data_IF_257972221103
#
_entry.id   IF_257972221103
#
_cell.length_a   1.000
_cell.length_b   1.000
_cell.length_c   1.000
_cell.angle_alpha   90.00
_cell.angle_beta   90.00
_cell.angle_gamma   90.00
#
_symmetry.space_group_name_H-M   'P 1'
#
loop_
_entity.id
_entity.type
_entity.pdbx_description
1 polymer ?
#
# COMPACT_ATOMS: atom_id res chain seq x y z
N UNK A 1 27.99 -4.86 7.46
CA UNK A 1 26.49 -4.95 7.69
C UNK A 1 25.66 -3.52 7.29
N UNK A 2 24.59 -2.97 6.29
CA UNK A 2 24.51 -2.17 6.67
C UNK A 2 23.16 -2.15 7.32
N UNK A 3 23.14 -1.10 8.05
CA UNK A 3 21.91 -0.94 8.88
C UNK A 3 21.00 -0.05 8.52
N UNK A 4 19.82 -0.27 8.54
CA UNK A 4 18.75 1.09 7.36
C UNK A 4 17.91 1.31 8.52
N UNK A 5 17.63 2.69 8.87
CA UNK A 5 16.69 3.05 9.53
C UNK A 5 15.29 3.14 8.95
N UNK A 6 14.28 2.46 9.25
CA UNK A 6 12.45 2.36 8.72
C UNK A 6 11.56 3.36 9.17
N UNK A 7 11.17 4.32 9.28
CA UNK A 7 9.83 4.79 9.80
C UNK A 7 8.35 4.08 9.29
N UNK A 8 7.42 3.33 9.77
CA UNK A 8 6.53 3.14 9.06
C UNK A 8 5.14 4.09 9.34
N UNK A 9 4.72 4.35 8.60
CA UNK A 9 3.46 5.41 8.67
C UNK A 9 2.10 4.26 8.16
N UNK A 10 1.38 3.83 9.09
CA UNK A 10 0.06 3.05 9.02
C UNK A 10 0.74 1.58 9.74
N UNK A 11 -0.02 1.62 11.02
CA UNK A 11 0.47 0.01 11.60
C UNK A 11 -1.15 -0.91 10.86
N UNK A 12 -2.18 -0.80 10.23
CA UNK A 12 -2.95 -1.41 10.22
C UNK A 12 -2.68 -2.69 9.63
N UNK A 13 -3.68 -3.64 8.33
CA UNK A 13 -3.28 -4.98 8.35
C UNK A 13 -1.86 -4.99 7.27
N UNK A 14 -1.87 -4.03 6.45
CA UNK A 14 -0.55 -4.26 5.59
C UNK A 14 0.96 -3.83 6.42
N UNK A 15 0.66 -2.52 7.46
CA UNK A 15 1.72 -2.47 8.57
C UNK A 15 1.89 -3.32 9.14
N UNK A 16 1.13 -4.12 10.06
CA UNK A 16 1.80 -5.02 10.78
C UNK A 16 2.17 -6.26 10.42
N UNK A 17 1.50 -7.19 8.72
CA UNK A 17 2.17 -8.13 7.93
C UNK A 17 3.38 -7.96 7.51
N UNK A 18 3.93 -6.32 7.29
CA UNK A 18 5.23 -5.55 6.91
C UNK A 18 6.53 -5.54 8.39
N UNK A 19 5.87 -5.40 9.32
CA UNK A 19 6.15 -5.44 10.97
C UNK A 19 6.82 -6.86 11.31
N UNK A 20 5.87 -8.01 10.63
CA UNK A 20 5.97 -8.87 10.98
C UNK A 20 6.96 -9.89 9.86
N UNK A 21 6.79 -9.26 8.67
CA UNK A 21 7.96 -9.66 7.58
C UNK A 21 9.17 -9.74 7.50
N UNK A 22 9.63 -8.31 8.26
CA UNK A 22 10.82 -7.72 9.07
C UNK A 22 11.60 -8.65 10.13
N UNK A 23 10.44 -9.00 11.08
CA UNK A 23 11.20 -9.95 12.27
C UNK A 23 11.41 -11.66 11.48
N UNK A 24 10.68 -12.05 11.01
CA UNK A 24 10.47 -13.00 10.08
C UNK A 24 11.85 -13.36 8.79
N UNK A 25 12.15 -12.59 8.32
CA UNK A 25 13.02 -12.28 7.32
C UNK A 25 14.59 -11.73 7.78
N UNK A 26 14.70 -11.40 8.82
CA UNK A 26 15.67 -10.51 9.46
C UNK A 26 17.35 -11.11 9.17
N UNK A 27 17.16 -12.61 9.47
CA UNK A 27 18.69 -13.32 8.89
C UNK A 27 18.54 -13.45 7.57
N UNK A 28 17.54 -13.55 7.28
CA UNK A 28 17.75 -13.82 5.52
C UNK A 28 18.08 -13.13 4.37
N UNK A 29 17.69 -11.63 5.42
CA UNK A 29 17.82 -10.33 4.93
C UNK A 29 18.96 -10.17 4.87
N UNK A 30 20.01 -10.27 6.15
CA UNK A 30 21.15 -10.06 6.50
C UNK A 30 21.30 -10.91 5.95
N UNK A 31 21.89 -12.10 5.52
CA UNK A 31 22.85 -13.05 5.05
C UNK A 31 22.88 -12.80 3.28
N UNK A 32 21.73 -12.73 3.13
CA UNK A 32 21.26 -12.26 1.25
C UNK A 32 21.90 -11.03 0.56
N UNK A 33 21.32 -10.22 1.59
CA UNK A 33 21.35 -8.77 1.09
C UNK A 33 22.65 -7.45 2.12
N UNK A 34 23.25 -8.22 2.62
CA UNK A 34 24.07 -7.23 3.75
C UNK A 34 23.39 -6.57 4.45
N UNK A 35 22.01 -6.39 4.65
CA UNK A 35 21.27 -5.08 5.12
C UNK A 35 20.71 -5.97 6.44
N UNK A 36 20.04 -4.54 7.33
CA UNK A 36 19.56 -5.18 8.65
C UNK A 36 18.22 -3.63 8.57
N UNK A 37 17.16 -4.28 8.84
CA UNK A 37 15.52 -2.84 8.93
C UNK A 37 15.93 -2.72 10.16
N UNK A 38 16.13 -1.78 10.56
CA UNK A 38 16.15 -1.37 12.04
C UNK A 38 14.50 -0.44 12.35
N UNK A 39 13.35 -0.70 12.53
CA UNK A 39 12.25 0.41 12.19
C UNK A 39 12.08 0.90 13.70
N UNK A 40 12.76 2.17 13.63
CA UNK A 40 12.84 3.78 14.51
C UNK A 40 11.73 4.28 14.85
N UNK A 41 10.38 4.12 13.86
CA UNK A 41 9.51 4.73 14.37
C UNK A 41 8.18 4.08 13.39
N UNK A 42 7.34 3.78 14.18
CA UNK A 42 5.83 3.30 13.50
C UNK A 42 5.09 4.28 14.30
N UNK A 43 3.85 4.59 13.29
CA UNK A 43 2.68 5.21 13.27
C UNK A 43 1.28 5.20 13.41
N UNK A 44 0.52 5.32 13.94
CA UNK A 44 -0.97 4.81 13.53
C UNK A 44 -2.02 6.15 13.39
N UNK A 45 -3.41 6.18 13.24
CA UNK A 45 -4.09 7.56 12.74
C UNK A 45 -4.00 8.36 14.11
N UNK A 46 -3.55 7.84 15.18
CA UNK A 46 -4.10 8.43 17.13
C UNK A 46 -2.28 8.74 17.28
N UNK A 47 -1.56 7.58 17.02
CA UNK A 47 -0.44 7.49 18.08
C UNK A 47 0.80 6.98 17.49
N UNK A 48 1.88 7.16 17.96
CA UNK A 48 3.06 6.87 17.68
C UNK A 48 4.13 6.50 18.46
N UNK A 49 4.79 5.60 18.10
CA UNK A 49 6.45 5.04 18.80
C UNK A 49 7.46 5.29 18.30
N UNK A 50 8.58 6.10 18.84
CA UNK A 50 9.83 6.73 18.47
C UNK A 50 11.04 6.00 19.14
N UNK A 51 11.94 5.12 19.07
CA UNK A 51 13.10 4.61 19.29
C UNK A 51 14.04 5.02 18.47
N UNK A 52 15.23 6.26 18.18
CA UNK A 52 16.26 6.01 17.34
C UNK A 52 16.89 4.88 17.30
N UNK A 53 17.60 4.46 18.06
CA UNK A 53 18.22 3.12 18.43
C UNK A 53 17.61 1.83 17.78
N UNK A 54 16.74 1.66 17.14
CA UNK A 54 15.85 0.56 16.69
C UNK A 54 14.89 0.13 17.64
N UNK A 55 13.37 -0.64 17.41
CA UNK A 55 12.89 -1.09 17.97
C UNK A 55 13.32 -2.91 18.09
N UNK A 56 13.41 -3.07 19.11
CA UNK A 56 13.65 -5.03 19.47
C UNK A 56 12.62 -5.76 18.51
N UNK A 57 12.63 -6.81 18.26
CA UNK A 57 11.85 -7.65 17.89
C UNK A 57 10.33 -8.33 18.75
N UNK A 58 10.98 -7.84 20.24
CA UNK A 58 9.86 -7.47 21.34
C UNK A 58 8.89 -6.90 21.21
N UNK A 59 9.37 -5.87 21.30
CA UNK A 59 8.42 -4.33 20.88
C UNK A 59 8.00 -4.43 19.49
N UNK A 60 8.10 -4.77 18.38
CA UNK A 60 7.73 -5.05 17.34
C UNK A 60 6.51 -6.14 17.67
N UNK A 61 6.38 -6.93 17.68
CA UNK A 61 5.17 -8.34 18.50
C UNK A 61 4.52 -7.43 18.54
N UNK A 62 4.98 -6.77 19.90
CA UNK A 62 3.58 -5.99 21.12
C UNK A 62 2.77 -4.95 20.03
N UNK A 63 3.53 -4.47 19.27
CA UNK A 63 2.76 -3.10 18.53
C UNK A 63 1.77 -4.12 17.17
N UNK A 64 2.35 -5.24 17.11
CA UNK A 64 1.38 -6.11 16.47
C UNK A 64 0.07 -6.57 16.97
N UNK A 65 0.23 -6.92 18.28
CA UNK A 65 -0.70 -7.36 19.17
C UNK A 65 -1.21 -6.81 19.52
N UNK A 66 -1.00 -5.32 19.74
CA UNK A 66 -1.64 -4.22 20.55
C UNK A 66 -2.77 -3.61 19.43
N UNK A 67 -2.12 -3.67 18.12
CA UNK A 67 -3.13 -3.59 17.44
C UNK A 67 -3.97 -4.19 16.59
N UNK A 68 -3.93 -5.17 16.59
CA UNK A 68 -4.80 -6.64 16.55
C UNK A 68 -5.96 -6.44 17.86
N UNK A 69 -5.32 -5.85 18.91
CA UNK A 69 -6.39 -5.84 19.84
C UNK A 69 -7.25 -3.78 19.66
N UNK A 70 -7.06 -4.01 18.40
CA UNK A 70 -7.34 -1.97 18.51
C UNK A 70 -6.92 -1.15 19.59
N UNK A 71 -6.04 -1.18 19.76
CA UNK A 71 -4.93 -0.39 20.78
C UNK A 71 -4.05 0.16 20.25
N UNK A 72 -3.81 1.61 21.03
CA UNK A 72 -2.62 2.48 20.49
C UNK A 72 -1.33 2.20 20.42
N UNK A 73 -0.38 3.02 20.19
CA UNK A 73 1.14 2.21 20.34
C UNK A 73 1.68 3.67 20.47
N UNK A 74 2.05 3.36 21.87
CA UNK A 74 3.13 4.66 22.33
C UNK A 74 2.55 5.71 22.84
N UNK A 75 3.07 7.11 22.40
CA UNK A 75 2.45 8.24 22.71
C UNK A 75 1.73 8.84 21.61
N UNK A 76 1.06 9.86 21.83
CA UNK A 76 0.78 11.29 20.87
C UNK A 76 0.94 11.07 19.60
N UNK A 77 0.30 11.21 18.31
CA UNK A 77 0.58 10.94 17.01
C UNK A 77 1.15 12.47 16.67
N UNK A 78 2.69 12.69 15.93
CA UNK A 78 3.29 13.59 15.96
C UNK A 78 3.10 14.24 14.37
N UNK A 79 2.68 15.37 13.64
CA UNK A 79 2.46 15.17 12.31
C UNK A 79 3.18 14.92 11.25
N UNK A 80 3.62 14.49 10.21
CA UNK A 80 4.49 13.38 9.51
C UNK A 80 5.14 14.10 9.28
N UNK A 81 5.57 15.62 9.08
CA UNK A 81 6.57 16.37 8.61
C UNK A 81 7.49 16.62 9.98
N UNK A 82 6.88 16.64 10.62
CA UNK A 82 7.69 16.97 12.55
C UNK A 82 8.21 15.90 12.41
N UNK A 83 7.76 14.40 11.88
CA UNK A 83 8.41 13.00 11.91
C UNK A 83 9.77 13.00 11.21
N UNK A 84 9.81 13.56 10.63
CA UNK A 84 11.02 13.80 9.40
C UNK A 84 12.12 14.52 9.96
N UNK A 85 11.25 15.82 10.87
CA UNK A 85 12.84 16.48 11.57
C UNK A 85 13.28 15.63 12.22
N UNK A 86 12.35 14.49 13.17
CA UNK A 86 13.06 13.75 14.24
C UNK A 86 14.67 13.33 13.61
N UNK A 87 14.80 12.93 12.11
CA UNK A 87 15.43 12.10 11.46
C UNK A 87 16.70 12.77 11.72
N UNK A 88 17.01 14.14 11.24
CA UNK A 88 18.76 14.34 11.32
C UNK A 88 18.89 15.00 12.59
N UNK A 89 18.00 15.47 13.93
CA UNK A 89 18.47 15.03 15.05
C UNK A 89 18.83 14.12 15.96
N UNK A 90 18.12 12.78 15.29
CA UNK A 90 19.23 11.47 15.73
C UNK A 90 20.02 11.04 14.98
N UNK A 91 20.73 11.88 14.09
CA UNK A 91 22.35 11.03 13.29
C UNK A 91 21.53 10.18 12.07
N UNK A 92 19.97 10.11 11.46
CA UNK A 92 19.80 9.04 10.70
C UNK A 92 20.13 9.69 9.23
N UNK A 93 20.96 9.70 8.88
CA UNK A 93 21.20 10.49 7.37
C UNK A 93 20.93 9.51 6.77
N UNK A 94 20.14 8.69 6.69
CA UNK A 94 19.81 7.29 5.74
C UNK A 94 18.31 7.12 6.52
N UNK A 95 17.28 6.72 5.57
CA UNK A 95 16.13 6.62 5.91
C UNK A 95 15.48 5.87 4.64
N UNK A 96 14.13 4.54 5.14
CA UNK A 96 13.65 4.34 4.64
C UNK A 96 11.99 4.54 5.21
N UNK A 97 11.70 5.94 4.35
CA UNK A 97 9.77 6.13 5.11
C UNK A 97 9.06 4.95 4.20
N UNK A 98 8.21 4.25 4.76
CA UNK A 98 7.29 3.19 4.32
C UNK A 98 5.86 3.67 4.72
N UNK A 99 4.71 4.56 3.76
CA UNK A 99 3.84 4.71 3.60
C UNK A 99 2.59 3.47 3.09
N UNK A 100 2.32 3.34 4.28
CA UNK A 100 1.38 1.85 3.91
C UNK A 100 0.12 2.25 4.88
N UNK A 101 -0.68 3.29 4.75
CA UNK A 101 -1.55 3.66 4.98
C UNK A 101 -2.54 3.62 3.84
N UNK A 102 -3.90 4.30 4.44
CA UNK A 102 -5.21 4.74 3.25
C UNK A 102 -5.73 6.00 2.77
N UNK A 103 -4.37 6.95 3.90
CA UNK A 103 -4.36 8.44 3.62
C UNK A 103 -4.55 8.94 2.69
N UNK A 104 -4.87 10.17 2.79
CA UNK A 104 -4.89 11.28 1.70
C UNK A 104 -3.78 12.44 2.28
N UNK A 105 -3.36 13.22 1.52
CA UNK A 105 -2.33 13.95 2.20
C UNK A 105 -0.99 13.96 2.64
N UNK A 106 -0.48 12.38 1.97
CA UNK A 106 0.72 11.97 2.23
C UNK A 106 1.73 12.84 1.14
N UNK A 107 1.74 13.02 0.50
CA UNK A 107 2.41 14.27 -0.59
C UNK A 107 3.74 14.76 0.09
N UNK A 108 3.23 15.85 0.75
CA UNK A 108 4.32 16.61 1.36
C UNK A 108 5.34 16.11 2.18
N UNK A 109 4.79 14.54 2.80
CA UNK A 109 5.63 14.19 3.87
C UNK A 109 6.65 13.21 2.82
N UNK A 110 6.06 12.52 1.93
CA UNK A 110 6.73 11.92 0.54
C UNK A 110 7.57 12.92 -0.21
N UNK A 111 7.31 13.77 -0.84
CA UNK A 111 7.91 15.31 -1.42
C UNK A 111 9.18 15.47 -0.24
N UNK A 112 9.11 15.53 1.31
CA UNK A 112 10.03 16.15 1.97
C UNK A 112 11.03 14.84 2.39
N UNK A 113 10.47 13.47 2.18
CA UNK A 113 11.54 12.43 2.43
C UNK A 113 12.20 12.45 1.04
N UNK A 114 11.79 12.56 -0.05
CA UNK A 114 12.53 12.11 -1.23
C UNK A 114 13.64 13.72 -1.63
N UNK A 115 13.00 14.86 -1.10
CA UNK A 115 14.34 15.98 -1.16
C UNK A 115 15.51 15.46 -0.13
N UNK A 116 15.04 15.04 0.89
CA UNK A 116 16.33 15.01 2.36
C UNK A 116 16.90 13.46 1.66
N UNK A 117 16.95 12.93 0.66
CA UNK A 117 17.54 11.59 0.26
C UNK A 117 17.12 10.27 0.51
N UNK A 118 16.04 10.15 0.97
CA UNK A 118 15.42 9.23 1.93
C UNK A 118 15.14 8.15 0.71
N UNK A 119 14.33 7.30 1.14
CA UNK A 119 14.26 6.35 0.47
C UNK A 119 12.72 6.03 0.81
N UNK A 120 11.78 5.74 -0.08
CA UNK A 120 10.06 5.91 0.21
C UNK A 120 9.59 4.45 -0.49
N UNK A 121 8.69 3.90 -0.16
CA UNK A 121 7.87 2.76 -0.26
C UNK A 121 6.96 2.67 0.02
N UNK A 122 5.73 2.74 -1.10
CA UNK A 122 4.01 2.86 -1.06
C UNK A 122 2.94 1.91 -0.91
N UNK A 123 2.92 1.32 -0.46
CA UNK A 123 1.24 0.62 -0.41
C UNK A 123 -0.08 1.28 -0.81
N UNK A 124 -0.06 3.24 -0.17
CA UNK A 124 -0.94 4.30 -0.70
C UNK A 124 -0.61 4.72 -1.87
N UNK A 125 -1.76 4.04 -2.77
CA UNK A 125 -1.94 4.26 -4.39
C UNK A 125 -2.09 5.92 -4.28
N UNK A 126 -2.88 6.16 -3.28
CA UNK A 126 -3.27 8.04 -2.77
C UNK A 126 -2.22 8.54 -3.58
N UNK A 127 -1.54 9.10 -3.65
CA UNK A 127 -0.15 10.10 -3.83
C UNK A 127 0.33 9.34 -5.58
N UNK A 128 0.02 8.48 -6.23
CA UNK A 128 0.01 8.27 -7.58
C UNK A 128 -1.28 7.91 -8.56
N UNK A 129 -1.95 8.19 -8.11
CA UNK A 129 -3.28 8.75 -8.60
C UNK A 129 -3.92 10.33 -8.05
N UNK A 130 -3.61 11.11 -7.67
CA UNK A 130 -3.61 12.51 -7.71
C UNK A 130 -3.80 12.68 -9.04
N UNK A 131 -3.69 14.46 -9.69
CA UNK A 131 -3.69 15.13 -10.76
C UNK A 131 -2.08 14.55 -11.34
N UNK A 132 -2.23 14.49 -12.88
CA UNK A 132 -1.18 13.85 -13.19
C UNK A 132 0.17 14.52 -13.49
N UNK A 133 0.17 15.82 -13.27
CA UNK A 133 1.15 17.27 -13.53
C UNK A 133 1.51 16.89 -12.19
N UNK A 134 1.29 16.76 -10.72
CA UNK A 134 1.36 16.58 -9.44
C UNK A 134 2.36 15.01 -9.20
N UNK A 135 1.62 14.16 -9.94
CA UNK A 135 2.20 12.89 -9.51
C UNK A 135 3.16 11.56 -10.35
N UNK A 136 3.48 12.74 -11.81
CA UNK A 136 4.07 12.10 -12.80
C UNK A 136 5.53 11.91 -12.34
N UNK A 137 6.26 12.98 -11.11
CA UNK A 137 7.60 12.50 -10.62
C UNK A 137 7.70 11.19 -10.10
N UNK A 138 7.02 10.71 -9.46
CA UNK A 138 7.17 9.90 -8.80
C UNK A 138 6.92 8.59 -9.26
N UNK A 139 6.74 8.42 -10.29
CA UNK A 139 7.34 7.07 -11.59
C UNK A 139 7.95 6.77 -12.20
N UNK A 140 9.24 8.10 -12.27
CA UNK A 140 10.31 8.00 -12.27
C UNK A 140 11.34 8.22 -11.09
N UNK A 141 10.72 8.64 -9.77
CA UNK A 141 11.68 9.04 -9.08
C UNK A 141 12.39 7.81 -8.76
N UNK A 142 14.17 7.89 -8.90
CA UNK A 142 14.59 6.34 -8.66
C UNK A 142 14.92 5.99 -6.91
N UNK A 143 14.75 6.71 -5.84
CA UNK A 143 14.26 6.41 -4.67
C UNK A 143 13.11 6.04 -4.56
N UNK A 144 12.18 6.35 -5.11
CA UNK A 144 10.27 5.44 -4.33
C UNK A 144 9.63 4.20 -5.15
N UNK A 145 9.64 3.50 -4.38
CA UNK A 145 8.77 1.99 -4.97
C UNK A 145 7.21 2.28 -4.89
N UNK A 146 6.93 1.19 -4.86
CA UNK A 146 5.28 1.02 -5.02
C UNK A 146 5.01 -0.37 -5.19
N UNK A 147 5.58 -1.34 -5.25
CA UNK A 147 5.04 -2.94 -5.71
C UNK A 147 3.37 -3.22 -5.33
N UNK A 148 3.09 -2.77 -4.17
CA UNK A 148 2.33 -3.02 -3.46
C UNK A 148 1.02 -2.59 -3.57
N UNK A 149 1.27 -1.70 -4.40
CA UNK A 149 0.07 -0.50 -5.03
C UNK A 149 -0.93 -1.44 -5.78
N UNK A 150 -0.24 -2.53 -6.91
CA UNK A 150 -1.31 -3.10 -7.73
C UNK A 150 -0.32 -4.33 -7.88
N UNK A 151 -1.39 -5.39 -7.74
CA UNK A 151 -0.58 -7.09 -7.81
C UNK A 151 -0.55 -7.35 -6.28
N UNK A 152 -0.51 -6.55 -5.12
CA UNK A 152 -0.15 -6.87 -3.95
C UNK A 152 0.81 -7.54 -3.89
N UNK A 153 1.71 -8.53 -3.56
CA UNK A 153 2.60 -9.54 -3.40
C UNK A 153 3.24 -9.78 -4.78
N UNK A 154 2.46 -9.78 -6.33
CA UNK A 154 2.91 -10.32 -7.49
C UNK A 154 3.71 -9.20 -7.90
N UNK A 155 4.97 -9.46 -8.70
CA UNK A 155 5.71 -8.64 -9.25
C UNK A 155 5.36 -7.58 -10.48
N UNK A 156 4.29 -6.97 -10.29
CA UNK A 156 3.80 -6.29 -11.44
C UNK A 156 4.51 -5.12 -12.23
N UNK A 157 4.62 -4.19 -10.76
CA UNK A 157 5.49 -2.70 -11.05
C UNK A 157 6.47 -3.02 -11.30
N UNK A 158 7.02 -4.01 -10.66
CA UNK A 158 8.64 -4.29 -11.19
C UNK A 158 8.89 -5.09 -12.52
N UNK A 159 7.93 -5.53 -12.90
CA UNK A 159 7.68 -6.48 -14.62
C UNK A 159 7.87 -4.83 -15.79
N UNK A 160 6.62 -4.18 -15.00
CA UNK A 160 6.17 -3.74 -16.23
C UNK A 160 7.70 -2.16 -16.07
N UNK A 161 8.06 -1.84 -15.49
CA UNK A 161 9.68 -0.58 -15.05
C UNK A 161 10.38 -1.30 -15.72
N UNK A 162 10.80 -2.77 -15.55
CA UNK A 162 12.01 -3.27 -16.34
C UNK A 162 11.33 -3.38 -17.91
N UNK A 163 10.37 -3.75 -18.49
CA UNK A 163 9.99 -3.25 -20.17
C UNK A 163 10.84 -1.62 -20.33
N UNK A 164 9.85 -0.98 -19.47
CA UNK A 164 10.17 0.81 -19.71
C UNK A 164 11.56 0.71 -19.86
N UNK A 165 12.40 0.63 -18.93
CA UNK A 165 13.72 0.69 -18.42
C UNK A 165 14.25 0.34 -19.61
N UNK A 166 14.23 -0.82 -20.61
CA UNK A 166 14.53 -1.72 -21.33
C UNK A 166 14.30 -0.77 -22.91
N UNK A 167 13.39 -0.05 -22.70
CA UNK A 167 13.01 0.94 -23.93
C UNK A 167 11.94 -0.02 -25.00
N UNK A 168 11.05 -1.28 -24.26
CA UNK A 168 10.07 -2.07 -24.94
C UNK A 168 8.67 -1.04 -24.90
N UNK A 169 8.12 -0.80 -25.43
CA UNK A 169 6.42 -0.17 -25.97
C UNK A 169 5.62 -1.18 -25.45
N UNK A 170 4.84 -0.54 -24.54
CA UNK A 170 3.36 -1.00 -23.89
C UNK A 170 2.21 -0.63 -24.45
N UNK A 171 1.86 -2.10 -25.64
CA UNK A 171 0.72 -1.58 -26.02
C UNK A 171 -0.92 -1.67 -25.54
N UNK A 172 -0.56 -2.75 -24.53
CA UNK A 172 -1.88 -2.55 -23.55
C UNK A 172 -1.69 -3.50 -22.44
N UNK A 173 -2.65 -3.33 -21.21
CA UNK A 173 -2.50 -3.92 -19.63
C UNK A 173 -4.25 -4.64 -19.80
N UNK A 174 -4.17 -5.41 -19.64
CA UNK A 174 -5.18 -6.55 -19.01
C UNK A 174 -4.76 -7.38 -17.67
N UNK A 175 -6.12 -7.29 -16.87
CA UNK A 175 -5.64 -8.25 -16.02
C UNK A 175 -6.74 -8.39 -14.91
N UNK A 176 -7.01 -9.20 -13.80
CA UNK A 176 -7.76 -9.05 -13.14
C UNK A 176 -7.27 -8.65 -11.69
N UNK A 177 -7.69 -7.56 -11.72
CA UNK A 177 -6.99 -6.21 -10.50
C UNK A 177 -7.52 -6.36 -9.10
N UNK A 178 -8.63 -7.20 -8.89
CA UNK A 178 -9.55 -7.24 -7.42
C UNK A 178 -9.65 -8.95 -7.37
N UNK A 179 -9.26 -9.16 -5.65
CA UNK A 179 -9.34 -10.37 -5.57
C UNK A 179 -10.84 -10.72 -5.08
N UNK A 180 -11.43 -9.91 -4.84
CA UNK A 180 -13.13 -9.47 -4.39
C UNK A 180 -14.04 -9.85 -6.15
N UNK A 181 -13.88 -9.12 -6.28
CA UNK A 181 -14.48 -9.28 -8.01
C UNK A 181 -13.97 -10.19 -8.93
N UNK A 182 -13.07 -10.58 -8.53
CA UNK A 182 -12.35 -12.02 -9.23
C UNK A 182 -12.82 -13.40 -8.52
N UNK A 183 -13.11 -13.30 -7.25
CA UNK A 183 -13.41 -14.41 -6.59
C UNK A 183 -15.33 -14.14 -6.88
N UNK A 184 -15.88 -13.40 -7.14
CA UNK A 184 -17.13 -13.12 -7.16
C UNK A 184 -18.02 -13.75 -8.51
N UNK A 185 -16.79 -12.80 -9.54
CA UNK A 185 -17.16 -13.69 -10.78
C UNK A 185 -17.22 -15.37 -11.45
N UNK A 186 -16.16 -15.56 -10.70
CA UNK A 186 -15.57 -16.84 -10.49
C UNK A 186 -16.85 -18.11 -10.08
N UNK A 187 -17.51 -17.08 -9.15
CA UNK A 187 -18.43 -17.95 -8.55
C UNK A 187 -19.87 -17.80 -9.68
N UNK A 188 -19.64 -16.93 -10.19
CA UNK A 188 -20.80 -16.75 -10.96
C UNK A 188 -20.82 -17.66 -12.50
N UNK A 189 -19.30 -17.71 -13.18
CA UNK A 189 -18.99 -18.30 -14.15
C UNK A 189 -19.44 -19.96 -13.56
N UNK A 190 -19.62 -20.69 -12.33
CA UNK A 190 -19.96 -21.59 -11.92
C UNK A 190 -21.23 -22.23 -11.34
N UNK A 191 -22.06 -21.16 -12.04
CA UNK A 191 -23.62 -21.10 -11.57
C UNK A 191 -24.39 -20.46 -10.50
N UNK A 192 -23.08 -20.09 -9.92
CA UNK A 192 -23.90 -19.22 -8.70
C UNK A 192 -24.80 -17.94 -8.14
N UNK A 193 -24.96 -17.86 -7.80
CA UNK A 193 -26.65 -16.78 -7.54
C UNK A 193 -25.09 -15.33 -6.97
N UNK A 194 -25.50 -14.40 -7.79
CA UNK A 194 -24.82 -13.07 -7.04
C UNK A 194 -24.63 -12.83 -5.82
N UNK A 195 -25.84 -12.98 -4.83
CA UNK A 195 -26.35 -12.67 -3.33
C UNK A 195 -25.50 -13.91 -2.47
N UNK A 196 -25.30 -14.90 -3.10
CA UNK A 196 -24.73 -15.79 -2.56
C UNK A 196 -23.22 -15.76 -2.78
N UNK A 197 -22.53 -15.80 -3.47
CA UNK A 197 -21.28 -15.31 -3.99
C UNK A 197 -20.55 -13.99 -3.50
N UNK A 198 -21.47 -13.43 -3.38
CA UNK A 198 -20.70 -11.88 -2.48
C UNK A 198 -21.52 -11.91 -0.89
N UNK A 199 -22.44 -12.67 -0.57
CA UNK A 199 -22.37 -13.26 0.94
C UNK A 199 -21.05 -14.52 1.39
N UNK A 200 -20.69 -15.20 0.29
CA UNK A 200 -19.68 -16.08 0.77
C UNK A 200 -18.17 -15.23 0.30
N UNK A 201 -18.45 -14.30 -0.12
CA UNK A 201 -16.81 -13.45 -0.15
C UNK A 201 -16.82 -12.41 1.04
N UNK A 202 -18.09 -11.88 1.92
CA UNK A 202 -17.57 -11.58 3.37
C UNK A 202 -17.60 -12.23 4.09
N UNK A 203 -18.38 -13.24 4.09
CA UNK A 203 -17.81 -14.09 5.01
C UNK A 203 -16.26 -14.88 5.03
N UNK A 204 -15.42 -14.93 3.69
CA UNK A 204 -14.47 -15.03 4.03
C UNK A 204 -13.38 -14.09 4.32
N UNK A 205 -14.44 -13.15 4.19
CA UNK A 205 -13.33 -11.30 4.64
C UNK A 205 -12.88 -10.81 3.47
N UNK A 206 -13.18 -11.23 2.47
CA UNK A 206 -12.72 -10.93 1.17
C UNK A 206 -13.48 -9.61 0.27
N UNK A 207 -14.12 -9.68 0.79
CA UNK A 207 -14.88 -7.96 1.07
C UNK A 207 -14.52 -6.97 1.90
N UNK A 208 -14.41 -5.68 2.05
CA UNK A 208 -15.30 -4.83 2.94
C UNK A 208 -15.61 -4.65 3.87
N UNK A 209 -15.68 -4.27 5.20
CA UNK A 209 -16.86 -4.02 5.47
C UNK A 209 -18.23 -3.70 4.63
N UNK A 210 -18.05 -2.55 3.76
CA UNK A 210 -19.20 -2.41 2.67
C UNK A 210 -18.91 -2.74 1.37
N UNK A 211 -19.35 -3.98 0.87
CA UNK A 211 -19.01 -4.75 -0.42
C UNK A 211 -19.49 -3.31 -1.42
N UNK A 212 -20.45 -2.71 -1.47
CA UNK A 212 -20.28 -1.72 -2.10
C UNK A 212 -18.67 -1.03 -2.67
N UNK A 213 -17.86 -0.48 -1.70
CA UNK A 213 -16.41 -0.14 -1.78
C UNK A 213 -15.66 -0.99 -2.91
N UNK A 214 -15.67 -1.99 -3.32
CA UNK A 214 -15.18 -3.72 -3.94
C UNK A 214 -15.75 -3.29 -5.15
N UNK A 215 -17.11 -3.33 -5.59
CA UNK A 215 -18.36 -3.36 -6.53
C UNK A 215 -18.40 -2.29 -7.12
N UNK A 216 -18.09 -1.03 -6.68
CA UNK A 216 -18.31 0.19 -6.93
C UNK A 216 -17.02 0.87 -8.24
N UNK A 217 -15.85 -0.47 -8.48
CA UNK A 217 -14.55 -0.71 -9.05
C UNK A 217 -13.65 0.38 -8.75
N UNK A 218 -13.81 1.42 -7.52
CA UNK A 218 -12.96 2.77 -7.59
C UNK A 218 -11.68 2.05 -7.13
N UNK A 219 -11.05 1.06 -6.18
CA UNK A 219 -9.57 0.14 -6.09
C UNK A 219 -9.29 -0.34 -7.92
N UNK A 220 -10.31 -0.73 -8.25
CA UNK A 220 -9.72 -1.52 -9.86
C UNK A 220 -9.25 0.07 -10.54
N UNK A 221 -9.92 1.14 -10.67
CA UNK A 221 -9.53 2.08 -11.27
C UNK A 221 -8.35 2.91 -11.31
N UNK A 222 -8.10 2.66 -9.58
CA UNK A 222 -6.88 3.44 -9.33
C UNK A 222 -5.68 2.18 -9.49
N UNK A 223 -5.74 1.38 -9.49
CA UNK A 223 -4.58 0.31 -10.28
C UNK A 223 -4.66 0.54 -11.65
N UNK A 224 -5.36 0.92 -12.37
CA UNK A 224 -5.14 0.76 -13.93
C UNK A 224 -4.39 2.12 -14.45
N UNK A 225 -5.25 3.20 -13.36
CA UNK A 225 -4.75 4.66 -13.22
C UNK A 225 -2.63 4.74 -13.26
N UNK A 226 -2.74 3.85 -12.16
CA UNK A 226 -1.20 3.65 -11.89
C UNK A 226 -0.65 2.98 -12.99
N UNK A 227 -1.26 1.61 -13.38
CA UNK A 227 -0.35 0.86 -14.56
C UNK A 227 -0.45 1.68 -15.78
N UNK A 228 -1.30 2.44 -16.43
CA UNK A 228 -1.34 3.61 -17.38
C UNK A 228 -0.03 4.21 -17.02
N UNK A 229 -0.26 5.13 -16.38
CA UNK A 229 0.87 5.72 -16.07
C UNK A 229 2.18 5.70 -15.79
N UNK A 230 2.39 4.55 -15.17
CA UNK A 230 3.66 3.20 -15.54
C UNK A 230 3.99 2.95 -16.95
N UNK A 231 2.70 3.06 -17.93
CA UNK A 231 3.09 2.17 -19.12
C UNK A 231 3.76 3.77 -20.55
N UNK A 232 3.55 4.92 -19.81
CA UNK A 232 4.18 6.21 -20.24
C UNK A 232 2.65 6.83 -20.75
N UNK A 233 1.64 6.25 -20.30
CA UNK A 233 0.21 7.18 -20.70
C UNK A 233 0.18 8.33 -19.77
N UNK A 234 0.26 9.45 -20.05
CA UNK A 234 -0.36 10.54 -18.64
C UNK A 234 -1.45 10.59 -18.91
N UNK A 235 -2.51 9.49 -18.25
CA UNK A 235 -3.88 9.25 -17.98
C UNK A 235 -4.30 10.35 -16.77
N UNK A 236 -5.64 11.00 -16.85
CA UNK A 236 -6.18 11.00 -15.59
C UNK A 236 -7.48 10.41 -15.19
N UNK A 237 -7.53 10.80 -13.66
CA UNK A 237 -9.07 9.67 -13.23
C UNK A 237 -10.25 9.72 -14.26
N UNK A 238 -10.89 10.75 -15.07
CA UNK A 238 -11.55 11.36 -15.95
C UNK A 238 -11.51 10.18 -17.07
N UNK A 239 -10.46 9.51 -17.47
CA UNK A 239 -10.22 9.26 -18.37
C UNK A 239 -10.63 7.62 -18.42
N UNK A 240 -10.72 7.24 -17.27
CA UNK A 240 -11.18 5.53 -17.49
C UNK A 240 -12.73 5.36 -16.88
N UNK A 241 -13.28 4.48 -17.80
CA UNK A 241 -13.91 4.23 -17.55
C UNK A 241 -14.49 2.95 -16.72
N UNK A 242 -15.69 3.04 -16.15
CA UNK A 242 -15.76 2.04 -14.82
C UNK A 242 -17.44 1.55 -14.83
N UNK A 243 -17.28 0.42 -15.14
CA UNK A 243 -18.53 -0.26 -15.42
C UNK A 243 -18.98 -1.16 -13.59
N UNK A 244 -19.89 -0.50 -13.05
CA UNK A 244 -19.90 -0.87 -11.26
C UNK A 244 -21.01 -2.68 -11.94
N UNK A 245 -20.62 -3.43 -10.82
CA UNK A 245 -21.24 -4.53 -10.34
C UNK A 245 -22.28 -3.83 -9.38
N UNK A 246 -22.14 -2.52 -8.92
CA UNK A 246 -23.50 -2.65 -7.65
C UNK A 246 -25.05 -2.80 -8.43
N UNK A 247 -25.24 -2.68 -9.57
CA UNK A 247 -26.51 -2.47 -10.27
C UNK A 247 -26.73 -4.23 -9.89
N UNK A 248 -26.01 -5.03 -10.13
CA UNK A 248 -26.27 -6.39 -10.05
C UNK A 248 -26.87 -6.87 -8.39
N UNK A 249 -26.37 -5.82 -7.42
CA UNK A 249 -27.03 -5.78 -5.84
C UNK A 249 -28.25 -5.70 -6.03
N UNK A 250 -28.98 -4.99 -6.68
CA UNK A 250 -30.45 -4.42 -6.90
C UNK A 250 -31.47 -5.36 -7.13
N UNK A 251 -31.10 -6.51 -7.93
CA UNK A 251 -31.89 -7.61 -8.75
C UNK A 251 -31.02 -8.64 -7.84
N UNK A 252 -30.47 -8.90 -7.02
CA UNK A 252 -30.57 -9.38 -5.87
C UNK A 252 -31.38 -9.45 -4.61
N UNK A 253 -31.62 -9.93 -3.74
CA UNK A 253 -32.28 -9.53 -2.69
C UNK A 253 -31.58 -8.97 -1.46
N UNK A 254 -30.74 -7.97 -1.52
CA UNK A 254 -30.15 -7.23 -0.69
C UNK A 254 -31.28 -6.57 -0.21
N UNK A 255 -32.41 -6.06 0.03
CA UNK A 255 -33.12 -5.21 0.99
C UNK A 255 -32.92 -6.36 2.43
N UNK A 256 -32.53 -6.09 3.71
CA UNK A 256 -32.60 -6.61 5.11
C UNK A 256 -30.93 -6.82 5.25
N UNK A 257 -30.13 -6.55 5.30
CA UNK A 257 -28.77 -6.56 6.10
C UNK A 257 -28.74 -4.80 6.31
#
# INVERSE_FOLDING_TARGET
>A
MKHIPVILFGAGGVGRALLRQIIDTRDLVASRNRCRFDVVCVLDSRSWLWQPAGLGDDQLLQIIYAKEAGQRIGGRRLDGLQVLDQLPEAGLERCLVADVTAAVGMEPVINKALEAGYGVVLANKKPLTGPWEDAKHYFAHPSLRYESTVGGGQPVISTLRYLRDTGDQIFGIEGQLSGTLGYICSQLDRGSDFSQALADANAMGYTEPDPREDLGGQDVKRKILILGRMAGWPLEDEEIEVESLESQMRTAKYCDI
#
